data_IF_780440162360
#
_entry.id   IF_780440162360
#
_cell.length_a   1.000
_cell.length_b   1.000
_cell.length_c   1.000
_cell.angle_alpha   90.00
_cell.angle_beta   90.00
_cell.angle_gamma   90.00
#
_symmetry.space_group_name_H-M   'P 1'
#
loop_
_entity.id
_entity.type
_entity.pdbx_description
1 polymer ?
#
# COMPACT_ATOMS: atom_id res chain seq x y z
N UNK A 1 -39.52 30.08 39.52
CA UNK A 1 -39.22 30.42 38.01
C UNK A 1 -38.74 29.96 37.70
N UNK A 2 -38.56 29.70 36.64
CA UNK A 2 -37.06 28.48 35.82
C UNK A 2 -36.15 29.84 35.72
N UNK A 3 -34.16 28.97 36.50
CA UNK A 3 -33.40 29.10 35.59
C UNK A 3 -32.66 28.22 35.56
N UNK A 4 -32.46 27.62 34.56
CA UNK A 4 -31.73 26.56 33.84
C UNK A 4 -30.78 26.28 34.78
N UNK A 5 -30.11 24.88 35.00
CA UNK A 5 -29.11 24.43 34.89
C UNK A 5 -28.23 24.17 33.50
N UNK A 6 -27.43 24.61 33.38
CA UNK A 6 -26.72 24.13 31.90
C UNK A 6 -25.80 23.48 32.84
N UNK A 7 -25.99 21.84 32.02
CA UNK A 7 -25.23 20.20 32.31
C UNK A 7 -24.34 20.51 31.33
N UNK A 8 -23.18 20.86 31.24
CA UNK A 8 -21.97 20.81 30.80
C UNK A 8 -21.63 18.89 30.78
N UNK A 9 -22.38 18.23 29.61
CA UNK A 9 -22.12 16.94 29.15
C UNK A 9 -20.66 16.81 28.24
N UNK A 10 -19.78 16.95 28.70
CA UNK A 10 -18.50 16.54 27.75
C UNK A 10 -18.58 14.56 27.63
N UNK A 11 -19.23 15.18 26.56
CA UNK A 11 -19.10 13.36 25.82
C UNK A 11 -17.46 13.19 25.69
N UNK A 12 -17.46 11.89 26.66
CA UNK A 12 -16.62 11.12 26.00
C UNK A 12 -17.05 10.17 24.75
N UNK A 13 -16.64 10.99 23.77
CA UNK A 13 -16.45 10.17 22.41
C UNK A 13 -15.24 9.20 22.61
N UNK A 14 -15.64 8.12 22.96
CA UNK A 14 -14.49 6.99 22.74
C UNK A 14 -13.54 7.13 21.27
N UNK A 15 -12.28 8.19 21.51
CA UNK A 15 -11.61 7.94 20.34
C UNK A 15 -11.19 5.96 20.64
N UNK A 16 -12.10 5.57 19.60
CA UNK A 16 -11.22 4.39 19.61
C UNK A 16 -11.25 5.05 18.04
N UNK A 17 -9.58 4.72 17.67
CA UNK A 17 -8.79 4.49 16.85
C UNK A 17 -9.49 3.24 16.21
N UNK A 18 -9.78 2.94 14.82
CA UNK A 18 -10.26 1.94 14.47
C UNK A 18 -8.95 1.67 13.75
N UNK A 19 -8.52 0.45 14.53
CA UNK A 19 -7.39 -0.67 13.64
C UNK A 19 -7.68 -0.97 12.08
N UNK A 20 -7.32 -0.30 11.17
CA UNK A 20 -7.45 -0.62 9.43
C UNK A 20 -8.18 -1.78 9.51
N UNK A 21 -9.56 -2.20 9.15
CA UNK A 21 -9.86 -3.54 8.83
C UNK A 21 -9.31 -3.89 7.98
N UNK A 22 -8.75 -4.95 7.39
CA UNK A 22 -8.46 -5.90 5.76
C UNK A 22 -9.41 -5.50 4.71
N UNK A 23 -8.72 -4.58 3.83
CA UNK A 23 -9.91 -4.29 2.77
C UNK A 23 -10.49 -5.26 2.39
N UNK A 24 -11.74 -4.96 2.24
CA UNK A 24 -12.94 -5.89 1.99
C UNK A 24 -12.92 -6.08 0.33
N UNK A 25 -13.17 -7.30 -0.01
CA UNK A 25 -13.55 -7.72 -1.85
C UNK A 25 -14.54 -6.70 -2.50
N UNK A 26 -14.42 -6.00 -3.39
CA UNK A 26 -15.80 -5.30 -3.64
C UNK A 26 -15.54 -3.69 -2.97
N UNK A 27 -14.48 -3.62 -2.28
CA UNK A 27 -14.46 -1.95 -1.54
C UNK A 27 -13.49 -1.27 -2.77
N UNK A 28 -13.72 -0.21 -2.82
CA UNK A 28 -13.15 0.98 -4.03
C UNK A 28 -11.52 1.06 -3.18
N UNK A 29 -10.97 1.15 -4.30
CA UNK A 29 -8.99 1.19 -4.48
C UNK A 29 -8.73 2.32 -3.56
N UNK A 30 -7.89 2.45 -2.41
CA UNK A 30 -7.66 3.46 -1.74
C UNK A 30 -7.09 4.54 -2.08
N UNK A 31 -7.89 5.91 -1.96
CA UNK A 31 -7.19 7.38 -2.54
C UNK A 31 -6.07 7.35 -1.00
N UNK A 32 -4.65 6.89 -1.34
CA UNK A 32 -3.35 6.98 -1.10
C UNK A 32 -2.73 7.31 -2.24
N UNK A 33 -1.58 8.15 -1.29
CA UNK A 33 -0.41 8.44 -2.23
C UNK A 33 1.28 7.69 -1.44
N UNK A 34 2.32 6.66 -2.25
CA UNK A 34 3.20 6.73 -1.59
C UNK A 34 4.10 6.66 -2.71
N UNK A 35 5.28 6.99 -2.35
CA UNK A 35 6.74 7.45 -2.91
C UNK A 35 7.20 6.13 -3.34
N UNK A 36 7.53 5.80 -4.92
CA UNK A 36 8.49 4.86 -5.58
C UNK A 36 9.21 4.65 -5.01
N UNK A 37 10.20 3.59 -5.43
CA UNK A 37 11.99 3.74 -5.38
C UNK A 37 12.67 4.93 -6.27
N UNK A 38 12.12 5.60 -6.85
CA UNK A 38 12.51 6.85 -7.47
C UNK A 38 12.24 8.33 -6.26
N UNK A 39 11.33 8.24 -5.55
CA UNK A 39 10.95 9.06 -4.70
C UNK A 39 10.23 9.86 -5.67
N UNK A 40 9.31 9.38 -6.44
CA UNK A 40 7.86 9.91 -7.09
C UNK A 40 6.27 9.63 -6.46
N UNK A 41 5.97 10.48 -6.32
CA UNK A 41 4.83 10.29 -5.94
C UNK A 41 3.88 9.24 -6.83
N UNK A 42 3.02 8.06 -6.45
CA UNK A 42 2.01 7.61 -6.77
C UNK A 42 1.19 7.29 -5.84
N UNK A 43 -0.07 7.91 -6.92
CA UNK A 43 -1.68 7.97 -6.22
C UNK A 43 -2.37 6.52 -6.96
N UNK A 44 -2.35 5.75 -5.66
CA UNK A 44 -2.85 4.38 -5.74
C UNK A 44 -4.10 4.11 -6.56
N UNK A 45 -5.41 4.81 -6.16
CA UNK A 45 -6.73 5.12 -6.97
C UNK A 45 -6.67 5.53 -8.50
N UNK A 46 -5.32 6.43 -8.98
CA UNK A 46 -5.25 6.29 -9.98
C UNK A 46 -4.44 5.90 -11.16
N UNK A 47 -3.63 4.95 -10.01
CA UNK A 47 -2.98 3.41 -10.99
C UNK A 47 -4.09 2.48 -10.89
N UNK A 48 -4.82 2.25 -10.31
CA UNK A 48 -6.07 1.46 -10.58
C UNK A 48 -6.89 1.84 -11.84
N UNK A 49 -7.59 3.69 -11.88
CA UNK A 49 -8.42 3.94 -12.91
C UNK A 49 -7.79 3.19 -14.24
N UNK A 50 -6.47 3.03 -14.17
CA UNK A 50 -5.79 2.57 -15.84
C UNK A 50 -5.71 1.39 -16.24
N UNK A 51 -6.85 0.09 -15.12
CA UNK A 51 -6.94 -1.14 -15.44
C UNK A 51 -6.76 -1.81 -14.21
N UNK A 52 -6.42 -3.45 -14.84
CA UNK A 52 -6.42 -3.89 -12.99
C UNK A 52 -4.58 -3.71 -12.99
N UNK A 53 -4.86 -3.73 -11.52
CA UNK A 53 -3.66 -3.34 -10.54
C UNK A 53 -3.45 -4.43 -9.86
N UNK A 54 -2.46 -5.00 -9.39
CA UNK A 54 -1.69 -5.81 -8.62
C UNK A 54 -1.10 -5.67 -8.01
N UNK A 55 -1.24 -5.42 -6.87
CA UNK A 55 -0.42 -4.77 -5.24
C UNK A 55 -0.31 -6.10 -4.61
N UNK A 56 1.34 -6.00 -4.58
CA UNK A 56 2.02 -7.16 -3.92
C UNK A 56 2.70 -6.87 -3.37
N UNK A 57 2.59 -7.28 -2.01
CA UNK A 57 3.19 -6.69 -0.30
C UNK A 57 3.90 -8.13 -0.08
N UNK A 58 5.32 -7.54 0.41
CA UNK A 58 6.41 -8.19 1.01
C UNK A 58 7.11 -7.57 2.35
N UNK A 59 7.40 -8.56 2.87
CA UNK A 59 8.50 -8.01 4.38
C UNK A 59 9.29 -7.55 4.46
N UNK A 60 10.49 -7.80 3.32
CA UNK A 60 11.64 -7.13 3.04
C UNK A 60 12.54 -7.41 1.99
N UNK A 61 12.90 -6.11 1.34
CA UNK A 61 13.74 -6.19 0.04
C UNK A 61 14.89 -6.87 0.16
N UNK A 62 15.38 -7.47 -1.39
CA UNK A 62 16.55 -8.92 -1.14
C UNK A 62 16.61 -10.19 -0.06
N UNK A 63 15.37 -10.25 0.22
CA UNK A 63 14.51 -11.64 1.36
C UNK A 63 14.81 -12.67 -0.32
N UNK A 64 14.98 -14.08 0.37
CA UNK A 64 14.84 -15.32 -0.51
C UNK A 64 13.19 -15.60 -0.88
N UNK A 65 12.76 -15.40 0.13
CA UNK A 65 11.08 -15.70 -0.30
C UNK A 65 10.74 -14.30 -1.56
N UNK A 66 10.56 -13.13 -0.79
CA UNK A 66 10.43 -12.05 -1.58
C UNK A 66 11.18 -11.79 -2.64
N UNK A 67 11.96 -12.23 -2.82
CA UNK A 67 13.07 -12.24 -4.70
C UNK A 67 12.57 -13.30 -5.01
N UNK A 68 12.00 -14.55 -4.77
CA UNK A 68 11.40 -15.03 -5.63
C UNK A 68 10.22 -14.94 -6.22
N UNK A 69 9.52 -14.28 -5.15
CA UNK A 69 8.00 -13.93 -5.96
C UNK A 69 7.77 -12.79 -6.65
N UNK A 70 8.57 -11.44 -6.65
CA UNK A 70 9.11 -10.47 -7.00
C UNK A 70 9.73 -10.97 -8.77
N UNK A 71 10.67 -11.99 -8.85
CA UNK A 71 10.85 -12.61 -9.80
C UNK A 71 9.77 -13.41 -10.70
N UNK A 72 8.80 -14.25 -9.96
CA UNK A 72 7.99 -14.56 -10.87
C UNK A 72 6.88 -13.84 -11.37
N UNK A 73 6.70 -12.58 -11.05
CA UNK A 73 6.26 -11.46 -11.69
C UNK A 73 6.99 -10.91 -12.56
N UNK A 74 8.16 -10.41 -12.56
CA UNK A 74 9.15 -10.41 -13.74
C UNK A 74 8.88 -11.14 -14.76
N UNK A 75 9.30 -12.52 -14.45
CA UNK A 75 9.32 -13.67 -15.16
C UNK A 75 7.80 -13.64 -16.66
N UNK A 76 6.92 -13.59 -15.75
CA UNK A 76 5.53 -14.21 -16.65
C UNK A 76 4.99 -12.63 -16.58
N UNK A 77 5.88 -11.13 -17.24
CA UNK A 77 5.48 -10.05 -17.32
C UNK A 77 4.65 -9.44 -18.72
N UNK A 78 5.11 -10.48 -19.22
CA UNK A 78 4.60 -10.48 -20.70
C UNK A 78 3.20 -10.72 -21.10
N UNK A 79 2.88 -12.05 -20.40
CA UNK A 79 1.35 -12.53 -20.11
C UNK A 79 0.67 -11.09 -18.68
N UNK A 80 1.41 -10.85 -18.09
CA UNK A 80 0.47 -9.49 -17.38
C UNK A 80 0.39 -8.27 -18.14
N UNK A 81 1.05 -8.00 -18.59
CA UNK A 81 0.98 -6.47 -20.17
C UNK A 81 0.03 -7.20 -20.83
N UNK A 82 -0.02 -8.28 -21.74
CA UNK A 82 -1.57 -8.76 -22.55
C UNK A 82 -2.79 -9.01 -21.36
N UNK A 83 -2.55 -9.07 -20.59
CA UNK A 83 -4.04 -9.15 -19.68
C UNK A 83 -4.50 -7.67 -18.98
N UNK A 84 -3.29 -6.72 -18.97
CA UNK A 84 -3.66 -5.31 -18.74
C UNK A 84 -3.13 -5.20 -17.46
N UNK A 85 -3.04 -5.67 -16.71
CA UNK A 85 -2.34 -5.68 -15.42
C UNK A 85 -1.06 -4.90 -15.29
N UNK A 86 -1.09 -3.93 -14.38
CA UNK A 86 -0.22 -2.98 -13.77
C UNK A 86 0.09 -3.35 -12.43
N UNK A 87 1.55 -3.40 -12.05
CA UNK A 87 2.22 -4.21 -10.97
C UNK A 87 2.51 -3.05 -10.10
N UNK A 88 2.35 -3.04 -8.71
CA UNK A 88 3.15 -2.52 -7.74
C UNK A 88 3.75 -3.48 -6.34
N UNK A 89 4.90 -3.64 -6.61
CA UNK A 89 5.12 -3.99 -5.15
C UNK A 89 5.46 -2.55 -3.92
N UNK A 90 5.47 -3.40 -2.62
CA UNK A 90 4.99 -2.87 -1.39
C UNK A 90 5.75 -3.47 -0.42
N UNK A 91 6.50 -2.69 0.40
CA UNK A 91 7.47 -2.90 1.67
C UNK A 91 7.70 -1.51 2.37
N UNK A 92 8.01 -1.56 3.81
CA UNK A 92 8.11 -0.74 4.84
C UNK A 92 9.79 -0.62 4.45
N UNK A 93 10.60 -0.67 3.62
CA UNK A 93 12.09 -0.50 3.32
C UNK A 93 12.04 0.43 2.66
N UNK A 94 13.23 1.55 2.66
CA UNK A 94 13.23 2.65 2.48
C UNK A 94 13.24 2.85 0.63
N UNK A 95 12.88 4.29 0.03
CA UNK A 95 13.21 4.21 -1.16
C UNK A 95 14.42 3.68 -2.00
N UNK A 96 15.56 3.69 -1.02
CA UNK A 96 17.18 3.54 -1.81
C UNK A 96 16.74 1.49 -1.95
N UNK A 97 16.41 1.48 -0.99
CA UNK A 97 17.14 -0.23 -0.52
C UNK A 97 15.60 -1.09 -1.77
N UNK A 98 14.68 -0.19 -1.93
CA UNK A 98 13.36 -0.67 -3.18
C UNK A 98 14.22 -0.17 -4.57
N UNK A 99 14.92 0.47 -4.38
CA UNK A 99 15.82 1.15 -5.91
C UNK A 99 16.50 -0.03 -6.02
N UNK A 100 17.46 -0.22 -5.44
CA UNK A 100 18.71 -1.39 -5.06
C UNK A 100 17.73 -2.78 -5.41
N UNK A 101 16.79 -3.00 -4.88
CA UNK A 101 16.07 -4.19 -5.25
C UNK A 101 15.65 -4.40 -6.81
N UNK A 102 14.85 -3.34 -6.99
CA UNK A 102 14.47 -3.07 -8.34
C UNK A 102 15.72 -3.10 -9.29
N UNK A 103 16.72 -2.73 -9.44
CA UNK A 103 17.96 -2.84 -10.10
C UNK A 103 18.26 -3.79 -10.36
N UNK A 104 18.96 -4.62 -9.28
CA UNK A 104 19.44 -6.13 -9.18
C UNK A 104 18.33 -6.89 -9.51
N UNK A 105 17.38 -7.31 -9.07
CA UNK A 105 16.15 -8.31 -9.80
C UNK A 105 15.41 -7.91 -11.21
N UNK A 106 15.92 -6.88 -11.79
CA UNK A 106 15.29 -5.97 -12.87
C UNK A 106 13.91 -6.31 -13.19
N UNK A 107 13.28 -5.99 -12.41
CA UNK A 107 11.90 -5.50 -11.83
C UNK A 107 11.44 -4.71 -13.09
N UNK A 108 10.35 -4.99 -13.79
CA UNK A 108 9.92 -3.92 -14.85
C UNK A 108 8.80 -3.20 -14.29
N UNK A 109 8.66 -3.52 -13.28
CA UNK A 109 7.51 -2.91 -12.37
C UNK A 109 8.01 -1.93 -11.38
N UNK A 110 7.31 -0.91 -10.60
CA UNK A 110 7.07 -0.11 -9.54
C UNK A 110 7.39 -0.50 -7.84
N UNK A 111 8.26 0.19 -7.40
CA UNK A 111 8.29 -0.76 -6.16
C UNK A 111 7.98 0.43 -5.37
N UNK A 112 7.17 0.56 -4.19
CA UNK A 112 6.61 1.78 -2.94
C UNK A 112 7.29 1.54 -1.88
N UNK A 113 8.12 2.68 -1.22
CA UNK A 113 8.40 2.25 -0.02
C UNK A 113 7.47 3.08 0.68
N UNK A 114 6.91 2.15 1.32
CA UNK A 114 5.46 2.54 2.40
C UNK A 114 6.13 2.83 3.62
N UNK A 115 7.29 3.68 4.36
CA UNK A 115 7.89 3.83 5.78
C UNK A 115 6.90 3.74 6.01
N UNK A 116 7.39 3.35 7.70
CA UNK A 116 6.08 3.39 8.41
C UNK A 116 4.81 2.74 8.70
N UNK A 117 4.50 2.03 7.56
CA UNK A 117 3.32 1.32 7.30
C UNK A 117 2.27 2.01 7.58
N UNK A 118 2.39 3.56 7.06
CA UNK A 118 1.28 4.43 7.27
C UNK A 118 0.30 5.08 6.16
N UNK A 119 0.61 4.49 4.74
CA UNK A 119 -0.23 4.58 3.56
C UNK A 119 -0.85 3.20 2.82
N UNK A 120 -0.28 2.78 2.40
CA UNK A 120 -0.58 1.86 1.38
C UNK A 120 -1.16 0.29 2.14
N UNK A 121 0.13 0.13 3.33
CA UNK A 121 -0.10 -0.79 4.23
C UNK A 121 -1.59 -1.05 5.46
N UNK A 122 -1.41 0.48 5.44
CA UNK A 122 -2.89 1.08 6.89
C UNK A 122 -4.02 0.41 5.35
N UNK A 123 -3.74 1.51 4.71
CA UNK A 123 -5.01 1.43 3.79
C UNK A 123 -5.59 0.26 3.22
N UNK A 124 -4.62 -0.77 3.03
CA UNK A 124 -5.35 -2.28 2.74
C UNK A 124 -5.44 -3.51 4.08
N UNK A 125 -5.08 -2.69 5.19
CA UNK A 125 -5.69 -3.33 6.76
C UNK A 125 -4.54 -4.52 7.05
N UNK A 126 -2.93 -4.26 5.85
CA UNK A 126 -2.02 -5.18 6.30
C UNK A 126 -1.45 -5.16 7.51
N UNK A 127 -1.55 -5.93 8.12
CA UNK A 127 -1.09 -5.71 9.68
C UNK A 127 0.14 -6.64 9.83
N UNK A 128 1.13 -7.27 8.92
CA UNK A 128 2.13 -8.02 9.13
C UNK A 128 2.47 -8.21 7.76
N UNK A 129 4.01 -7.84 7.53
CA UNK A 129 4.37 -8.31 6.36
C UNK A 129 6.14 -9.42 6.21
#
# INVERSE_FOLDING_TARGET
MKTLYATLLMSLLPIFGDAAEKLAVGASIPDVTCNDQDGKPVALAKEGAKGYLLVYFYPKADTPGCTKQGCSLRDGWADLQKAGVNVLGVSTDSEKAQKEFKEEQKFPFRLLADKEKKAVTEAFGVKSM
#
